data_IF_841718136678
#
_entry.id   IF_841718136678
#
_cell.length_a   1.000
_cell.length_b   1.000
_cell.length_c   1.000
_cell.angle_alpha   90.00
_cell.angle_beta   90.00
_cell.angle_gamma   90.00
#
_symmetry.space_group_name_H-M   'P 1'
#
loop_
_entity.id
_entity.type
_entity.pdbx_description
1 polymer ?
#
# COMPACT_ATOMS: atom_id res chain seq x y z
N UNK A 1 -13.13 34.10 2.28
CA UNK A 1 -13.80 34.35 4.09
C UNK A 1 -15.45 35.04 3.58
N UNK A 2 -16.46 34.25 3.77
CA UNK A 2 -17.74 34.20 3.89
C UNK A 2 -17.79 34.57 5.42
N UNK A 3 -17.65 36.02 6.34
CA UNK A 3 -17.79 36.27 7.18
C UNK A 3 -19.46 36.11 7.19
N UNK A 4 -20.14 35.44 7.95
CA UNK A 4 -21.85 35.89 7.77
C UNK A 4 -21.53 36.69 8.80
N UNK A 5 -21.90 38.24 8.78
CA UNK A 5 -21.98 38.71 10.06
C UNK A 5 -23.18 38.69 10.59
N UNK A 6 -22.75 38.41 11.67
CA UNK A 6 -23.96 37.65 12.99
C UNK A 6 -24.71 35.98 13.04
N UNK A 7 -23.78 35.21 12.43
CA UNK A 7 -23.93 34.15 13.19
C UNK A 7 -23.57 33.92 14.48
N UNK A 8 -24.65 33.10 15.25
CA UNK A 8 -23.99 32.54 16.65
C UNK A 8 -22.94 31.48 16.22
N UNK A 9 -21.73 31.30 16.84
CA UNK A 9 -21.37 30.22 17.03
C UNK A 9 -21.49 29.15 18.27
N UNK A 10 -22.28 28.07 16.83
CA UNK A 10 -22.64 27.20 18.14
C UNK A 10 -21.72 26.52 18.75
N UNK A 11 -20.78 26.49 18.68
CA UNK A 11 -19.50 25.26 19.25
C UNK A 11 -18.74 25.93 20.20
N UNK A 12 -18.93 25.75 21.43
CA UNK A 12 -18.01 26.03 22.57
C UNK A 12 -16.85 25.34 22.82
N UNK A 13 -15.77 26.05 22.69
CA UNK A 13 -14.75 25.76 22.99
C UNK A 13 -14.51 24.81 24.28
N UNK A 14 -14.30 23.59 24.69
CA UNK A 14 -13.56 23.65 26.04
C UNK A 14 -12.61 23.60 26.12
N UNK A 15 -12.40 24.21 27.42
CA UNK A 15 -10.45 25.14 27.97
C UNK A 15 -10.02 24.19 28.56
N UNK A 16 -10.24 22.86 29.36
CA UNK A 16 -9.28 22.38 30.25
C UNK A 16 -8.63 21.52 30.11
N UNK A 17 -8.46 20.80 28.72
CA UNK A 17 -7.69 19.91 27.87
C UNK A 17 -6.90 20.31 27.00
N UNK A 18 -5.64 19.68 26.78
CA UNK A 18 -4.81 19.77 25.39
C UNK A 18 -5.91 19.40 24.06
N UNK A 19 -5.90 19.98 23.16
CA UNK A 19 -6.79 19.39 21.79
C UNK A 19 -5.88 18.91 20.76
N UNK A 20 -6.01 17.49 20.47
CA UNK A 20 -5.50 17.50 19.18
C UNK A 20 -6.28 16.98 18.13
N UNK A 21 -6.04 17.54 16.98
CA UNK A 21 -6.94 17.55 15.72
C UNK A 21 -6.36 15.91 14.94
N UNK A 22 -7.14 15.05 14.69
CA UNK A 22 -6.91 14.18 13.63
C UNK A 22 -7.27 14.36 12.70
N UNK A 23 -7.24 14.33 11.49
CA UNK A 23 -6.99 14.36 10.19
C UNK A 23 -7.77 12.62 9.88
N UNK A 24 -9.07 12.42 9.11
CA UNK A 24 -9.10 11.00 8.52
C UNK A 24 -9.22 11.04 6.55
N UNK A 25 -9.57 10.23 6.71
CA UNK A 25 -9.10 9.67 5.08
C UNK A 25 -9.61 10.34 3.75
N UNK A 26 -10.98 11.19 4.18
CA UNK A 26 -12.10 11.84 3.63
C UNK A 26 -12.79 10.51 2.84
N UNK A 27 -13.48 10.57 1.42
CA UNK A 27 -14.18 10.13 0.70
C UNK A 27 -13.03 8.50 0.42
N UNK A 28 -14.05 6.87 0.53
CA UNK A 28 -13.23 6.05 0.46
C UNK A 28 -13.22 5.78 -1.29
N UNK A 29 -12.14 5.42 -1.77
CA UNK A 29 -11.98 5.26 -3.25
C UNK A 29 -10.79 3.85 -3.48
N UNK A 30 -10.26 3.95 -4.87
CA UNK A 30 -9.70 2.81 -4.95
C UNK A 30 -8.38 3.57 -5.00
N UNK A 31 -7.37 2.65 -4.12
CA UNK A 31 -5.82 3.27 -3.66
C UNK A 31 -6.09 3.99 -2.07
N UNK A 32 -7.24 4.13 -1.57
CA UNK A 32 -7.81 4.95 -0.17
C UNK A 32 -8.75 4.07 0.55
N UNK A 33 -8.49 3.48 1.08
CA UNK A 33 -9.63 2.10 1.56
C UNK A 33 -10.28 2.39 3.04
N UNK A 34 -10.73 1.84 3.49
CA UNK A 34 -11.19 1.54 4.93
C UNK A 34 -9.84 1.71 5.94
N UNK A 35 -8.92 1.53 5.25
CA UNK A 35 -8.06 0.44 6.87
C UNK A 35 -7.06 2.46 6.89
N UNK A 36 -7.48 3.58 6.37
CA UNK A 36 -6.83 4.48 6.78
C UNK A 36 -7.71 5.15 8.32
N UNK A 37 -9.40 4.42 7.90
CA UNK A 37 -10.21 4.95 8.76
C UNK A 37 -9.57 4.20 10.22
N UNK A 38 -10.06 2.70 10.16
CA UNK A 38 -8.83 2.14 10.92
C UNK A 38 -7.93 2.96 12.02
N UNK A 39 -6.83 3.29 11.20
CA UNK A 39 -5.69 4.14 12.11
C UNK A 39 -6.53 5.13 12.56
N UNK A 40 -6.80 5.77 11.96
CA UNK A 40 -7.89 7.51 12.94
C UNK A 40 -8.29 7.09 14.03
N UNK A 41 -9.34 6.29 13.94
CA UNK A 41 -10.22 5.67 15.14
C UNK A 41 -9.42 4.83 16.16
N UNK A 42 -8.32 4.39 16.18
CA UNK A 42 -7.11 3.82 17.14
C UNK A 42 -6.19 4.86 17.72
N UNK A 43 -5.90 5.97 16.28
CA UNK A 43 -5.26 7.10 17.23
C UNK A 43 -6.66 7.83 17.88
N UNK A 44 -7.55 8.11 17.63
CA UNK A 44 -8.26 8.87 18.44
C UNK A 44 -8.29 8.15 19.66
N UNK A 45 -8.90 7.04 19.60
CA UNK A 45 -8.77 6.35 21.05
C UNK A 45 -7.48 6.40 21.93
N UNK A 46 -6.25 6.29 21.52
CA UNK A 46 -5.08 6.12 22.15
C UNK A 46 -5.28 7.57 22.73
N UNK A 47 -5.43 8.92 21.91
CA UNK A 47 -5.54 10.13 22.65
C UNK A 47 -6.26 10.19 23.38
N UNK A 48 -7.41 9.57 23.22
CA UNK A 48 -8.21 9.88 24.83
C UNK A 48 -7.81 9.11 25.61
N UNK A 49 -7.76 7.81 25.65
CA UNK A 49 -6.88 7.33 26.78
C UNK A 49 -5.93 7.89 27.41
N UNK A 50 -5.07 8.50 26.59
CA UNK A 50 -4.18 9.43 27.35
C UNK A 50 -4.81 10.68 28.03
N UNK A 51 -6.00 11.03 28.29
CA UNK A 51 -6.45 11.96 28.49
C UNK A 51 -6.52 13.95 27.37
N UNK A 52 -6.64 13.56 25.96
CA UNK A 52 -6.28 14.60 26.06
C UNK A 52 -8.22 14.29 24.84
N UNK A 53 -8.51 15.84 24.82
CA UNK A 53 -9.48 16.61 23.70
C UNK A 53 -9.25 15.92 22.54
N UNK A 54 -10.42 15.17 21.64
CA UNK A 54 -9.94 14.85 20.03
C UNK A 54 -11.16 15.35 19.63
N UNK A 55 -10.49 15.84 18.39
CA UNK A 55 -11.21 16.77 17.35
C UNK A 55 -10.63 15.78 16.00
N UNK A 56 -11.90 15.08 15.55
CA UNK A 56 -11.86 14.82 14.34
C UNK A 56 -12.23 15.04 13.07
N UNK A 57 -11.30 14.95 12.28
CA UNK A 57 -12.11 16.11 10.74
C UNK A 57 -12.02 14.73 9.55
N UNK A 58 -13.11 14.38 9.12
CA UNK A 58 -13.82 13.45 7.98
C UNK A 58 -15.10 13.68 7.31
N UNK A 59 -15.51 13.57 6.31
CA UNK A 59 -16.75 13.95 5.05
C UNK A 59 -17.21 12.43 4.59
N UNK A 60 -16.99 10.96 5.14
CA UNK A 60 -17.01 9.76 5.08
C UNK A 60 -18.56 9.37 6.03
N UNK A 61 -19.50 9.24 6.00
CA UNK A 61 -20.84 8.23 6.45
C UNK A 61 -20.66 7.22 6.42
N UNK A 62 -19.78 6.49 5.55
CA UNK A 62 -19.91 5.12 5.76
C UNK A 62 -18.58 4.98 6.64
N UNK A 63 -17.59 5.75 7.23
CA UNK A 63 -16.23 5.16 7.75
C UNK A 63 -16.79 5.28 9.72
N UNK A 64 -16.60 4.85 10.31
CA UNK A 64 -16.57 4.42 12.09
C UNK A 64 -15.73 5.89 12.85
N UNK A 65 -14.91 6.48 12.15
CA UNK A 65 -14.27 7.86 12.08
C UNK A 65 -14.89 8.88 12.52
N UNK A 66 -16.43 9.11 11.78
CA UNK A 66 -17.50 9.82 11.69
C UNK A 66 -18.80 9.37 12.71
N UNK A 67 -18.67 8.06 13.25
CA UNK A 67 -19.55 8.02 14.29
C UNK A 67 -19.59 9.13 15.19
N UNK A 68 -20.50 9.60 16.12
CA UNK A 68 -20.76 10.59 17.02
C UNK A 68 -20.19 10.38 18.39
N UNK A 69 -19.38 8.97 18.73
CA UNK A 69 -19.12 8.40 20.22
C UNK A 69 -17.34 8.20 20.02
N UNK A 70 -17.23 8.54 18.45
CA UNK A 70 -15.44 8.31 18.71
C UNK A 70 -14.93 8.88 18.89
N UNK A 71 -14.72 10.56 18.74
CA UNK A 71 -14.08 11.84 19.11
C UNK A 71 -14.40 12.60 20.13
N UNK A 72 -14.35 13.25 20.88
CA UNK A 72 -14.85 14.58 21.76
C UNK A 72 -15.78 15.24 20.90
N UNK A 73 -15.11 15.47 19.23
CA UNK A 73 -15.79 16.59 18.20
C UNK A 73 -15.61 15.87 16.92
N UNK A 74 -16.44 16.08 16.39
CA UNK A 74 -16.40 15.19 14.72
C UNK A 74 -16.65 16.94 14.08
N UNK A 75 -15.84 16.83 13.09
CA UNK A 75 -16.48 17.74 12.15
C UNK A 75 -16.60 17.19 11.03
N UNK A 76 -17.90 17.08 10.34
CA UNK A 76 -17.77 16.34 9.38
C UNK A 76 -17.94 17.18 8.12
N UNK A 77 -16.93 17.58 7.62
CA UNK A 77 -16.62 18.54 6.51
C UNK A 77 -15.28 18.33 6.04
N UNK A 78 -15.30 18.61 4.43
CA UNK A 78 -14.61 18.23 3.46
C UNK A 78 -13.01 18.54 4.17
N UNK A 79 -12.16 17.57 3.42
CA UNK A 79 -10.64 17.86 3.98
C UNK A 79 -9.74 18.62 2.96
N UNK A 80 -9.86 20.01 3.00
CA UNK A 80 -9.62 21.45 2.25
C UNK A 80 -9.02 22.02 3.13
N UNK A 81 -7.86 22.50 2.41
CA UNK A 81 -7.37 23.36 3.43
C UNK A 81 -8.56 24.57 4.14
N UNK A 82 -8.95 25.02 3.09
CA UNK A 82 -10.14 26.20 3.52
C UNK A 82 -11.23 26.15 4.51
N UNK A 83 -11.41 24.66 4.53
CA UNK A 83 -12.64 24.15 5.19
C UNK A 83 -11.98 23.81 6.79
N UNK A 84 -10.68 23.42 6.55
CA UNK A 84 -9.92 22.97 7.92
C UNK A 84 -9.65 24.43 8.74
N UNK A 85 -8.82 25.53 7.69
CA UNK A 85 -8.84 27.01 8.31
C UNK A 85 -9.75 26.99 9.56
N UNK A 86 -11.40 27.10 8.75
CA UNK A 86 -12.33 27.64 9.82
C UNK A 86 -12.47 26.67 10.73
N UNK A 87 -11.78 25.05 10.71
CA UNK A 87 -11.94 24.47 12.36
C UNK A 87 -11.29 25.24 13.16
N UNK A 88 -9.86 24.95 12.81
CA UNK A 88 -8.53 25.27 13.59
C UNK A 88 -8.89 26.71 13.77
N UNK A 89 -9.82 28.21 13.10
CA UNK A 89 -10.21 28.82 13.42
C UNK A 89 -10.74 29.12 15.06
N UNK A 90 -11.84 28.32 15.15
CA UNK A 90 -12.58 27.80 15.87
C UNK A 90 -12.24 27.01 17.39
N UNK A 91 -11.62 26.29 16.67
CA UNK A 91 -11.06 25.28 17.88
C UNK A 91 -9.68 25.57 18.55
N UNK A 92 -8.66 26.31 17.65
CA UNK A 92 -7.46 26.49 17.99
C UNK A 92 -6.46 25.23 18.89
N UNK A 93 -6.37 24.22 18.14
CA UNK A 93 -6.04 22.78 18.45
C UNK A 93 -4.52 23.23 18.67
N UNK A 94 -3.68 22.42 19.91
CA UNK A 94 -2.34 22.24 20.58
C UNK A 94 -1.78 21.48 19.71
N UNK A 95 -2.28 20.97 18.26
CA UNK A 95 -1.70 20.07 17.49
C UNK A 95 -2.44 19.22 16.51
N UNK A 96 -2.02 19.45 15.45
CA UNK A 96 -2.63 18.07 14.43
C UNK A 96 -1.89 16.74 14.09
N UNK A 97 -2.62 15.72 13.95
CA UNK A 97 -1.95 14.38 13.46
C UNK A 97 -2.83 14.29 12.01
N UNK A 98 -1.72 13.91 11.52
CA UNK A 98 -2.40 13.61 9.36
C UNK A 98 -1.38 12.02 9.17
N UNK A 99 -0.61 11.54 10.10
CA UNK A 99 -0.06 10.14 9.36
C UNK A 99 -0.81 9.37 9.23
N UNK A 100 -2.57 9.14 9.84
CA UNK A 100 -3.37 7.91 9.98
C UNK A 100 -4.49 8.32 8.31
N UNK A 101 -4.49 9.65 7.86
CA UNK A 101 -5.29 9.85 6.98
C UNK A 101 -5.18 9.53 5.47
N UNK A 102 -3.58 8.74 5.52
CA UNK A 102 -2.93 8.66 3.98
C UNK A 102 -3.24 9.77 3.44
N UNK A 103 -2.88 9.68 2.11
CA UNK A 103 -2.50 10.62 0.94
C UNK A 103 -3.30 12.09 1.11
N UNK A 104 -5.00 11.70 1.56
CA UNK A 104 -5.50 13.00 1.77
C UNK A 104 -5.28 13.87 3.08
N UNK A 105 -4.89 13.46 4.25
CA UNK A 105 -4.72 14.19 5.41
C UNK A 105 -2.95 14.53 5.06
N UNK A 106 -1.91 13.95 4.58
CA UNK A 106 -0.67 14.08 4.57
C UNK A 106 -0.24 15.29 3.51
N UNK A 107 -1.71 15.74 2.52
CA UNK A 107 -1.47 17.32 1.28
C UNK A 107 -2.06 17.96 2.32
N UNK A 108 -2.46 18.16 3.59
CA UNK A 108 -2.81 19.33 4.14
C UNK A 108 -2.25 19.53 5.18
N UNK A 109 -0.76 18.56 5.03
CA UNK A 109 0.27 19.03 6.59
C UNK A 109 1.36 20.37 6.17
N UNK A 110 1.27 21.10 4.81
CA UNK A 110 1.73 22.33 4.30
C UNK A 110 0.99 23.08 4.76
N UNK A 111 -0.87 23.29 4.48
CA UNK A 111 -1.79 23.98 4.83
C UNK A 111 -1.78 24.48 6.13
N UNK A 112 -1.82 23.33 7.05
CA UNK A 112 -1.97 23.48 8.25
C UNK A 112 -0.79 23.83 9.10
N UNK A 113 0.74 23.99 8.95
CA UNK A 113 1.89 24.73 9.22
C UNK A 113 1.59 26.40 8.39
N UNK A 114 1.40 26.49 7.56
CA UNK A 114 0.94 28.17 7.34
C UNK A 114 -0.14 28.66 7.86
N UNK A 115 -1.02 27.15 9.03
CA UNK A 115 -2.22 27.98 9.87
C UNK A 115 -1.83 28.48 10.92
N UNK A 116 -0.27 28.29 11.11
CA UNK A 116 0.66 27.93 12.60
C UNK A 116 -0.06 26.62 13.58
N UNK A 117 -0.42 25.68 13.07
CA UNK A 117 -0.92 24.12 13.49
C UNK A 117 0.62 23.88 13.92
N UNK A 118 0.17 23.04 14.73
CA UNK A 118 1.60 22.21 15.08
C UNK A 118 1.41 20.69 14.10
N UNK A 119 2.28 20.35 13.78
CA UNK A 119 1.93 19.06 13.31
C UNK A 119 2.85 18.36 13.96
N UNK A 120 1.98 17.06 14.59
CA UNK A 120 2.74 15.89 15.63
C UNK A 120 2.74 14.71 14.41
N UNK A 121 4.21 14.10 14.90
CA UNK A 121 4.98 13.25 13.99
C UNK A 121 5.89 13.51 13.50
N UNK A 122 5.94 12.82 12.03
CA UNK A 122 6.83 13.47 11.25
C UNK A 122 6.77 14.51 10.64
N UNK A 123 8.05 15.79 10.39
CA UNK A 123 7.45 16.76 9.93
C UNK A 123 7.17 17.45 8.44
N UNK A 124 6.65 18.05 8.15
CA UNK A 124 6.61 18.40 6.65
C UNK A 124 7.04 18.07 5.54
N UNK A 125 8.16 18.76 5.64
CA UNK A 125 9.79 18.65 5.34
C UNK A 125 9.58 17.39 4.88
N UNK A 126 10.51 16.45 6.20
CA UNK A 126 10.64 14.88 6.02
C UNK A 126 9.42 14.43 5.10
N UNK A 127 8.35 14.64 5.33
CA UNK A 127 7.25 13.99 4.51
C UNK A 127 7.56 14.46 2.79
N UNK A 128 7.81 15.59 2.83
CA UNK A 128 8.30 15.90 0.84
C UNK A 128 9.14 15.32 0.89
N UNK A 129 10.24 14.95 1.34
CA UNK A 129 12.13 14.31 0.97
C UNK A 129 11.55 13.08 0.52
N UNK A 130 10.62 12.68 1.24
CA UNK A 130 10.46 11.32 0.98
C UNK A 130 8.97 10.95 -0.40
N UNK A 131 8.21 11.96 -0.62
CA UNK A 131 7.94 11.75 -2.12
C UNK A 131 8.44 12.50 -3.14
N UNK A 132 9.16 13.38 -2.84
CA UNK A 132 10.49 14.25 -3.89
C UNK A 132 11.08 13.17 -4.27
N UNK A 133 11.12 12.36 -5.51
CA UNK A 133 12.40 11.87 -6.26
C UNK A 133 13.65 12.57 -5.77
N UNK A 134 13.96 13.52 -6.41
CA UNK A 134 15.13 14.01 -6.24
C UNK A 134 16.12 14.22 -4.81
N UNK A 135 15.49 14.60 -3.97
CA UNK A 135 15.34 14.81 -2.59
C UNK A 135 15.80 13.09 -1.87
N UNK A 136 14.68 12.35 -2.31
CA UNK A 136 14.89 10.97 -1.85
C UNK A 136 16.07 10.12 -2.72
N UNK A 137 16.00 10.53 -3.34
CA UNK A 137 17.49 9.57 -4.14
C UNK A 137 18.91 10.42 -3.42
N UNK A 138 19.16 11.84 -3.13
CA UNK A 138 20.20 11.88 -1.95
C UNK A 138 20.01 10.98 -0.74
N UNK A 139 18.96 10.99 -0.39
CA UNK A 139 18.84 10.39 1.21
C UNK A 139 19.43 8.73 0.99
N UNK A 140 18.65 8.14 0.03
CA UNK A 140 19.34 6.81 -0.31
C UNK A 140 20.65 6.59 -0.58
N UNK A 141 21.19 7.53 -1.32
CA UNK A 141 22.79 7.57 -1.93
C UNK A 141 23.28 7.72 0.13
N UNK A 142 23.12 8.77 0.50
CA UNK A 142 23.67 9.29 2.27
C UNK A 142 23.85 7.63 3.00
N UNK A 143 22.39 7.28 2.69
CA UNK A 143 22.40 6.13 3.23
C UNK A 143 22.90 4.55 2.69
N UNK A 144 23.49 4.80 1.75
CA UNK A 144 24.20 3.86 0.66
C UNK A 144 23.22 2.56 0.93
N UNK A 145 21.67 2.95 0.31
CA UNK A 145 20.72 1.72 0.19
C UNK A 145 20.42 2.07 -1.44
N UNK A 146 20.28 1.01 -1.91
CA UNK A 146 19.74 0.45 -3.05
C UNK A 146 18.47 0.73 -3.77
N UNK A 147 18.49 1.31 -5.12
CA UNK A 147 17.09 1.94 -5.87
C UNK A 147 16.82 0.94 -6.87
N UNK A 148 15.83 0.50 -7.60
CA UNK A 148 15.92 0.40 -9.00
C UNK A 148 16.27 1.66 -9.99
N UNK A 149 17.37 1.55 -10.91
CA UNK A 149 17.92 2.68 -11.51
C UNK A 149 16.52 3.03 -12.54
N UNK A 150 16.95 4.50 -12.63
CA UNK A 150 15.79 4.53 -13.27
C UNK A 150 16.10 6.62 -13.46
N UNK A 151 15.40 7.27 -14.16
CA UNK A 151 15.41 8.76 -14.77
C UNK A 151 13.97 9.70 -14.95
N UNK A 152 14.15 10.66 -14.89
CA UNK A 152 13.27 11.31 -15.39
C UNK A 152 13.08 12.56 -16.31
N UNK A 153 11.70 11.42 -17.27
CA UNK A 153 11.79 12.28 -18.87
C UNK A 153 10.58 13.06 -19.00
N UNK A 154 10.66 13.64 -20.05
CA UNK A 154 9.58 14.92 -20.58
C UNK A 154 9.08 14.33 -21.59
N UNK A 155 9.70 13.93 -22.61
CA UNK A 155 9.24 13.63 -24.19
C UNK A 155 8.96 11.86 -24.44
N UNK A 156 8.45 10.78 -24.61
CA UNK A 156 9.05 10.36 -25.58
C UNK A 156 10.48 9.63 -26.48
N UNK A 157 10.78 10.65 -26.38
CA UNK A 157 12.16 10.15 -27.06
C UNK A 157 13.55 9.82 -26.28
N UNK A 158 13.36 10.98 -24.99
CA UNK A 158 14.12 10.48 -23.91
C UNK A 158 13.65 9.23 -23.18
N UNK A 159 12.52 9.02 -23.18
CA UNK A 159 11.92 8.37 -22.20
C UNK A 159 12.60 6.57 -22.98
N UNK A 160 12.72 6.32 -24.48
CA UNK A 160 13.12 5.80 -25.34
C UNK A 160 14.57 5.65 -24.75
N UNK A 161 15.40 6.77 -24.88
CA UNK A 161 16.60 6.55 -24.72
C UNK A 161 17.03 6.19 -23.32
N UNK A 162 16.44 6.37 -22.47
CA UNK A 162 16.56 6.22 -21.00
C UNK A 162 16.05 4.35 -20.83
N UNK A 163 15.03 3.99 -21.30
CA UNK A 163 14.93 2.61 -21.63
C UNK A 163 16.06 1.92 -22.36
N UNK A 164 16.36 1.90 -23.50
CA UNK A 164 17.29 1.62 -23.98
C UNK A 164 18.78 1.04 -23.17
N UNK A 165 19.03 2.68 -22.67
CA UNK A 165 20.29 2.16 -21.79
C UNK A 165 20.15 1.51 -20.62
N UNK A 166 18.95 1.14 -19.75
CA UNK A 166 18.70 0.74 -18.56
C UNK A 166 18.52 -0.78 -19.29
N UNK A 167 18.14 -1.13 -20.33
CA UNK A 167 17.76 -2.40 -20.92
C UNK A 167 15.87 -2.98 -19.94
N UNK A 168 15.63 -3.60 -21.57
CA UNK A 168 14.09 -3.83 -20.91
C UNK A 168 13.89 -4.73 -20.38
N UNK A 169 12.61 -5.37 -19.50
CA UNK A 169 11.52 -4.39 -19.21
C UNK A 169 12.43 -3.47 -18.62
N UNK A 170 11.19 -2.18 -18.81
CA UNK A 170 11.28 -0.77 -17.60
C UNK A 170 9.76 -0.53 -17.54
N UNK A 171 9.61 0.24 -16.28
CA UNK A 171 8.26 0.52 -15.71
C UNK A 171 8.30 2.34 -15.47
N UNK A 172 7.38 2.30 -16.72
CA UNK A 172 6.84 3.98 -17.03
C UNK A 172 5.42 4.03 -15.73
N UNK A 173 6.01 5.40 -15.39
CA UNK A 173 5.13 5.95 -14.07
C UNK A 173 5.10 7.43 -14.40
N UNK A 174 3.92 8.15 -14.56
CA UNK A 174 3.66 9.44 -13.94
C UNK A 174 4.00 10.00 -12.37
N UNK A 175 4.50 10.94 -12.67
CA UNK A 175 5.09 11.46 -11.33
C UNK A 175 4.62 11.59 -9.74
N UNK A 176 3.30 12.33 -10.20
CA UNK A 176 2.41 12.34 -9.05
C UNK A 176 1.27 11.35 -9.11
N UNK A 177 0.68 10.08 -8.59
CA UNK A 177 0.14 9.84 -8.79
C UNK A 177 -0.63 8.79 -7.86
N UNK A 178 -1.98 8.48 -7.87
CA UNK A 178 -2.42 7.95 -6.26
C UNK A 178 -2.54 6.24 -6.80
N UNK A 179 -2.10 5.11 -6.27
CA UNK A 179 -2.73 3.70 -5.97
C UNK A 179 -1.75 3.45 -6.92
N UNK A 180 -1.18 3.56 -8.20
CA UNK A 180 -0.48 3.16 -9.29
C UNK A 180 -0.36 3.79 -10.85
N UNK A 181 -1.60 4.91 -10.81
CA UNK A 181 -2.91 5.20 -11.98
C UNK A 181 -1.61 5.61 -12.74
N UNK A 182 -1.85 5.09 -14.23
CA UNK A 182 -1.17 5.13 -14.97
C UNK A 182 0.18 4.68 -15.21
N UNK A 183 0.43 3.49 -14.14
CA UNK A 183 1.74 2.82 -14.25
C UNK A 183 1.83 1.73 -15.42
N UNK A 184 2.70 1.28 -16.03
CA UNK A 184 2.83 0.18 -16.91
C UNK A 184 4.15 -0.50 -16.88
N UNK A 185 4.38 -1.33 -17.88
CA UNK A 185 5.06 -2.35 -17.83
C UNK A 185 5.63 -2.35 -19.26
N UNK A 186 6.43 -1.19 -19.85
CA UNK A 186 6.93 -1.65 -21.23
C UNK A 186 7.80 -2.47 -21.36
N UNK A 187 7.77 -2.97 -22.87
CA UNK A 187 8.75 -4.52 -22.80
C UNK A 187 9.47 -3.99 -24.29
N UNK A 188 8.73 -2.95 -24.82
CA UNK A 188 10.00 -2.35 -26.03
C UNK A 188 9.58 -0.79 -26.53
N UNK A 189 10.13 0.04 -27.63
CA UNK A 189 9.98 1.21 -27.77
C UNK A 189 8.29 1.58 -28.39
N UNK A 190 7.66 0.92 -28.99
CA UNK A 190 6.37 0.35 -29.33
C UNK A 190 5.50 0.71 -27.90
N UNK A 191 5.60 0.17 -26.96
CA UNK A 191 4.99 0.02 -25.48
C UNK A 191 5.21 1.57 -24.62
N UNK A 192 6.11 2.07 -24.72
CA UNK A 192 6.45 3.36 -24.70
C UNK A 192 5.73 4.48 -25.04
N UNK A 193 6.13 4.40 -27.01
CA UNK A 193 5.25 5.20 -27.72
C UNK A 193 3.92 5.44 -27.15
N UNK A 194 3.25 4.16 -26.99
CA UNK A 194 1.99 4.29 -26.74
C UNK A 194 1.60 4.35 -25.15
N UNK A 195 1.95 4.31 -24.16
CA UNK A 195 2.36 4.38 -22.60
C UNK A 195 2.13 5.80 -22.96
N UNK A 196 3.34 7.01 -23.06
CA UNK A 196 3.69 8.14 -22.96
C UNK A 196 2.36 8.65 -23.56
N UNK A 197 1.80 8.54 -24.85
CA UNK A 197 0.74 9.30 -26.03
C UNK A 197 -0.41 8.65 -24.70
N UNK A 198 -0.93 8.52 -24.51
CA UNK A 198 -2.34 7.96 -23.23
C UNK A 198 -1.68 9.13 -21.85
N UNK A 199 -0.56 8.78 -21.10
CA UNK A 199 -0.21 9.89 -19.97
C UNK A 199 -0.29 11.21 -20.76
N UNK A 200 0.65 11.21 -21.65
CA UNK A 200 0.22 12.90 -22.28
C UNK A 200 -1.08 13.72 -22.07
N UNK A 201 -2.20 12.40 -22.54
CA UNK A 201 -3.10 12.71 -22.71
C UNK A 201 -3.92 13.27 -21.57
N UNK A 202 -3.77 12.52 -20.40
CA UNK A 202 -4.34 12.75 -19.08
C UNK A 202 -3.17 13.68 -17.60
N UNK A 203 -2.32 13.80 -18.34
CA UNK A 203 -1.17 14.99 -17.23
C UNK A 203 -0.50 15.28 -17.82
N UNK A 204 -1.33 16.32 -18.62
CA UNK A 204 -0.28 17.08 -19.73
C UNK A 204 0.71 18.06 -18.60
N UNK A 205 2.09 18.11 -18.63
CA UNK A 205 3.26 18.80 -18.45
C UNK A 205 3.78 18.41 -16.74
N UNK A 206 3.97 16.90 -16.67
CA UNK A 206 4.28 16.63 -15.41
C UNK A 206 5.60 15.54 -16.11
N UNK A 207 6.79 15.30 -15.11
CA UNK A 207 7.69 14.96 -15.29
C UNK A 207 7.40 13.01 -15.44
N UNK A 208 7.64 12.07 -16.40
CA UNK A 208 7.31 10.95 -16.03
C UNK A 208 8.43 9.88 -16.00
N UNK A 209 8.66 9.57 -14.87
CA UNK A 209 9.59 8.40 -14.58
C UNK A 209 10.06 6.63 -15.64
N UNK A 210 11.18 6.59 -16.18
CA UNK A 210 11.34 5.14 -16.55
C UNK A 210 12.31 4.61 -15.62
N UNK A 211 11.92 3.56 -14.66
CA UNK A 211 12.63 2.94 -14.07
C UNK A 211 12.85 1.47 -14.67
N UNK A 212 14.15 0.89 -14.00
CA UNK A 212 14.35 -0.23 -14.84
C UNK A 212 13.15 -1.08 -13.99
N UNK A 213 12.48 -1.76 -14.36
CA UNK A 213 11.81 -3.08 -13.80
C UNK A 213 12.50 -4.45 -13.54
N UNK A 214 12.69 -4.50 -12.14
CA UNK A 214 12.75 -6.10 -11.07
C UNK A 214 12.05 -6.53 -11.23
N UNK A 215 11.77 -8.06 -11.91
CA UNK A 215 11.30 -9.23 -11.72
C UNK A 215 11.15 -9.80 -10.64
N UNK A 216 11.28 -9.12 -9.33
CA UNK A 216 11.99 -9.75 -8.26
C UNK A 216 10.72 -10.12 -7.09
N UNK A 217 11.01 -10.62 -5.57
CA UNK A 217 9.43 -10.46 -4.66
C UNK A 217 9.83 -9.06 -4.10
N UNK A 218 8.48 -8.88 -4.06
CA UNK A 218 8.00 -8.30 -3.05
C UNK A 218 7.87 -7.97 -1.63
N UNK A 219 8.70 -7.44 -0.86
CA UNK A 219 8.51 -6.97 0.60
C UNK A 219 8.33 -6.17 1.23
N UNK A 220 7.06 -6.52 2.35
CA UNK A 220 6.74 -4.81 2.94
C UNK A 220 6.91 -5.22 4.21
N UNK A 221 7.40 -3.49 4.44
CA UNK A 221 7.55 -3.47 5.90
C UNK A 221 6.60 -2.40 6.70
N UNK A 222 6.10 -2.30 7.87
CA UNK A 222 5.41 -1.27 8.27
C UNK A 222 6.39 -1.09 9.70
N UNK A 223 6.83 -0.08 10.30
CA UNK A 223 7.26 -0.04 11.46
C UNK A 223 6.75 1.34 12.10
N UNK A 224 6.93 1.33 13.76
CA UNK A 224 7.00 2.62 14.52
C UNK A 224 8.20 2.94 15.04
N UNK A 225 8.44 4.67 14.79
CA UNK A 225 9.58 5.04 15.69
C UNK A 225 8.83 6.60 16.54
N UNK A 226 10.22 6.33 16.89
CA UNK A 226 10.14 7.29 18.14
C UNK A 226 10.48 8.50 18.55
N UNK A 227 11.72 8.46 17.51
CA UNK A 227 12.88 9.18 16.88
C UNK A 227 13.75 8.93 17.51
N UNK A 228 13.80 8.05 18.28
CA UNK A 228 15.44 7.32 19.43
C UNK A 228 15.30 5.75 18.46
N UNK A 229 14.66 4.64 18.18
CA UNK A 229 14.54 3.75 17.27
C UNK A 229 13.30 3.74 16.77
N UNK A 230 13.35 2.24 16.30
CA UNK A 230 12.24 1.47 15.75
C UNK A 230 11.69 0.04 16.86
N UNK A 231 10.56 -0.19 15.87
CA UNK A 231 9.98 -1.28 16.37
C UNK A 231 9.23 -1.67 15.05
N UNK A 232 9.82 -3.74 14.59
CA UNK A 232 9.08 -3.37 12.97
C UNK A 232 8.50 -4.82 13.71
N UNK A 233 6.70 -4.74 13.43
CA UNK A 233 6.42 -6.04 14.09
C UNK A 233 6.14 -7.16 13.23
N UNK A 234 6.66 -7.15 11.97
CA UNK A 234 7.08 -8.07 10.90
C UNK A 234 7.39 -7.40 9.74
N UNK A 235 7.63 -8.61 8.96
CA UNK A 235 8.22 -8.71 7.46
C UNK A 235 7.12 -9.09 7.07
N UNK A 236 6.28 -8.68 5.92
CA UNK A 236 5.96 -9.38 4.96
C UNK A 236 5.77 -9.73 3.65
N UNK A 237 5.45 -10.75 3.10
CA UNK A 237 6.09 -11.57 1.43
C UNK A 237 5.12 -11.31 0.78
N UNK A 238 5.25 -10.55 -0.60
CA UNK A 238 3.78 -11.24 -1.47
C UNK A 238 4.10 -12.21 -2.05
N UNK A 239 3.52 -12.51 -2.83
CA UNK A 239 2.83 -13.52 -3.29
C UNK A 239 3.33 -13.38 -4.62
N UNK A 240 3.20 -12.86 -5.50
CA UNK A 240 2.80 -12.08 -6.77
C UNK A 240 4.37 -11.53 -6.86
N UNK A 241 4.52 -11.77 -8.58
CA UNK A 241 5.94 -11.32 -8.62
C UNK A 241 5.54 -9.63 -8.61
N UNK A 242 6.81 -8.81 -8.29
CA UNK A 242 7.27 -7.26 -8.47
C UNK A 242 6.08 -6.95 -10.03
N UNK A 243 5.36 -5.51 -9.82
CA UNK A 243 4.78 -4.90 -10.60
C UNK A 243 2.86 -5.41 -10.69
N UNK A 244 2.58 -5.82 -9.32
CA UNK A 244 0.97 -5.49 -9.16
C UNK A 244 1.56 -4.83 -8.06
N UNK A 245 0.32 -4.12 -7.97
CA UNK A 245 0.18 -2.82 -6.81
C UNK A 245 0.13 -3.94 -5.16
N UNK A 246 0.74 -3.35 -4.24
CA UNK A 246 0.61 -3.85 -3.01
C UNK A 246 -0.90 -4.18 -2.27
N UNK A 247 -1.74 -3.72 -2.59
CA UNK A 247 -3.19 -3.67 -2.14
C UNK A 247 -3.56 -4.72 -2.83
N UNK A 248 -3.44 -4.94 -4.51
CA UNK A 248 -3.74 -6.25 -5.09
C UNK A 248 -3.05 -7.58 -4.88
N UNK A 249 -1.88 -7.66 -4.56
CA UNK A 249 -0.98 -8.49 -3.98
C UNK A 249 -1.51 -9.38 -2.60
N UNK A 250 -1.41 -10.62 -2.97
CA UNK A 250 -1.08 -11.77 -1.67
C UNK A 250 -0.70 -11.14 -0.67
N UNK A 251 -0.34 -11.33 0.61
CA UNK A 251 0.79 -11.25 1.79
C UNK A 251 0.88 -12.27 2.49
N UNK A 252 1.78 -12.48 2.75
CA UNK A 252 2.01 -13.59 3.77
C UNK A 252 2.98 -13.19 5.20
N UNK A 253 2.57 -13.34 6.03
CA UNK A 253 3.33 -13.59 7.57
C UNK A 253 3.36 -14.67 8.15
N UNK A 254 4.76 -14.96 8.61
CA UNK A 254 6.06 -14.65 8.56
C UNK A 254 6.21 -14.77 7.07
N UNK A 255 7.14 -14.36 6.46
CA UNK A 255 7.42 -14.65 5.09
C UNK A 255 8.09 -15.98 4.98
N UNK A 256 8.00 -16.52 4.09
CA UNK A 256 7.82 -17.68 3.81
C UNK A 256 9.06 -18.56 2.85
N UNK A 257 9.65 -17.09 1.61
CA UNK A 257 10.75 -17.41 0.89
C UNK A 257 11.63 -16.77 1.06
N UNK A 258 11.99 -15.74 2.13
CA UNK A 258 13.05 -14.78 2.08
C UNK A 258 13.84 -15.07 3.11
N UNK A 259 15.47 -15.65 2.75
CA UNK A 259 16.67 -15.80 3.38
C UNK A 259 16.52 -14.99 5.00
N UNK A 260 17.28 -15.14 6.26
CA UNK A 260 17.13 -14.76 7.38
C UNK A 260 18.60 -12.97 7.03
N UNK A 261 19.73 -13.26 5.96
CA UNK A 261 20.05 -12.50 5.97
C UNK A 261 20.23 -11.00 5.01
N UNK A 262 18.65 -11.59 4.29
CA UNK A 262 17.70 -10.53 3.01
C UNK A 262 16.78 -10.11 4.79
N UNK A 263 16.41 -10.37 5.00
CA UNK A 263 15.32 -9.61 6.41
C UNK A 263 16.37 -9.18 6.68
N UNK A 264 17.76 -9.32 7.64
CA UNK A 264 18.61 -8.55 8.17
C UNK A 264 18.77 -7.26 7.63
N UNK A 265 18.97 -7.17 6.55
CA UNK A 265 19.57 -6.34 5.15
C UNK A 265 17.97 -5.62 5.15
N UNK A 266 17.10 -6.03 5.38
CA UNK A 266 15.72 -5.23 5.02
C UNK A 266 15.20 -4.26 6.73
N UNK A 267 15.56 -4.83 7.73
CA UNK A 267 15.52 -4.59 8.80
C UNK A 267 16.58 -3.39 9.46
N UNK A 268 17.75 -3.60 8.63
CA UNK A 268 18.59 -2.15 8.51
C UNK A 268 18.19 -1.48 7.89
N UNK A 269 18.16 -1.62 6.95
CA UNK A 269 17.37 -0.31 5.85
C UNK A 269 16.83 0.17 6.55
N UNK A 270 15.69 -0.30 6.97
CA UNK A 270 14.43 0.34 7.44
C UNK A 270 14.74 1.24 8.51
N UNK A 271 15.99 0.99 9.61
CA UNK A 271 16.16 1.52 10.58
C UNK A 271 17.22 2.91 10.42
N UNK A 272 18.00 2.91 9.35
CA UNK A 272 18.51 3.72 8.36
C UNK A 272 17.69 4.82 7.48
N UNK A 273 16.86 4.21 6.81
CA UNK A 273 15.60 5.36 6.20
C UNK A 273 14.98 5.73 7.19
N UNK A 274 14.54 5.28 8.49
CA UNK A 274 13.48 6.23 9.73
C UNK A 274 14.38 6.99 10.29
N UNK A 275 15.88 7.17 10.30
CA UNK A 275 16.76 7.84 10.84
C UNK A 275 16.94 8.83 9.88
N UNK A 276 17.34 8.92 8.90
CA UNK A 276 17.36 9.67 7.40
C UNK A 276 16.30 10.45 7.73
N UNK A 277 15.29 10.26 7.92
CA UNK A 277 13.99 11.10 7.55
C UNK A 277 12.76 11.63 8.57
N UNK A 278 14.10 11.08 10.02
CA UNK A 278 13.57 11.96 11.54
C UNK A 278 12.31 11.60 11.83
N UNK A 279 11.71 10.40 11.33
CA UNK A 279 10.44 9.46 11.74
C UNK A 279 9.68 9.35 13.32
N UNK A 280 9.02 9.92 13.18
CA UNK A 280 8.31 9.94 14.48
C UNK A 280 6.53 9.80 14.19
N UNK A 281 6.32 8.36 14.40
CA UNK A 281 4.91 7.89 14.01
C UNK A 281 5.34 6.50 13.07
N UNK A 282 4.46 6.32 12.21
CA UNK A 282 4.59 5.37 11.43
C UNK A 282 5.71 5.80 10.27
N UNK A 283 6.09 4.63 10.11
CA UNK A 283 6.82 4.65 8.44
C UNK A 283 6.10 3.05 7.58
N UNK A 284 6.02 3.33 6.19
CA UNK A 284 5.88 2.25 5.71
C UNK A 284 6.82 2.12 4.50
N UNK A 285 7.59 0.83 3.89
CA UNK A 285 8.77 0.70 3.17
C UNK A 285 8.22 -0.30 2.58
N UNK A 286 8.30 -0.21 0.86
CA UNK A 286 8.30 -1.29 0.11
C UNK A 286 9.63 -1.77 -0.69
N UNK A 287 9.98 -2.86 -0.21
CA UNK A 287 11.12 -3.54 -0.83
C UNK A 287 10.87 -4.61 -2.41
N UNK A 288 12.04 -4.20 -3.03
CA UNK A 288 12.12 -5.81 -3.92
C UNK A 288 13.52 -6.43 -3.57
N UNK A 289 13.41 -7.92 -3.34
CA UNK A 289 14.30 -8.93 -3.85
C UNK A 289 14.69 -9.37 -4.58
N UNK A 290 15.64 -9.09 -5.67
CA UNK A 290 15.97 -9.97 -6.50
C UNK A 290 17.67 -9.70 -6.57
N UNK A 291 18.00 -11.19 -6.97
CA UNK A 291 19.19 -11.67 -7.00
C UNK A 291 19.84 -11.71 -5.98
N UNK A 292 19.25 -12.28 -4.84
CA UNK A 292 19.63 -11.99 -3.63
C UNK A 292 20.53 -10.35 -2.94
N UNK A 293 19.75 -9.48 -3.84
CA UNK A 293 19.66 -7.98 -3.29
C UNK A 293 18.31 -7.39 -2.85
N UNK A 294 18.54 -6.56 -2.24
CA UNK A 294 17.32 -5.88 -2.03
C UNK A 294 17.52 -4.02 -2.14
N UNK A 295 16.25 -3.67 -2.47
CA UNK A 295 15.97 -2.14 -3.63
C UNK A 295 14.96 -2.03 -2.77
N UNK A 296 15.38 -0.85 -2.60
CA UNK A 296 14.05 -0.07 -1.88
C UNK A 296 12.99 0.59 -3.27
N UNK A 297 11.77 0.72 -3.34
CA UNK A 297 10.74 0.86 -3.88
C UNK A 297 9.94 2.17 -3.64
N UNK A 298 9.79 1.70 -2.64
CA UNK A 298 8.76 3.47 -1.95
C UNK A 298 9.07 3.77 -0.47
N UNK A 299 8.91 4.90 0.03
CA UNK A 299 9.19 4.88 1.21
C UNK A 299 7.81 5.94 1.44
N UNK A 300 7.13 5.55 2.78
CA UNK A 300 5.75 6.59 3.09
C UNK A 300 5.60 6.46 4.57
N UNK A 301 6.49 8.09 5.04
CA UNK A 301 6.54 8.23 6.24
C UNK A 301 4.85 8.87 7.09
N UNK A 302 4.11 7.63 6.96
CA UNK A 302 2.62 7.87 7.75
C UNK A 302 1.93 6.28 7.54
N UNK A 303 0.79 6.06 7.74
CA UNK A 303 0.24 4.66 8.20
C UNK A 303 -0.17 3.84 6.49
N UNK A 304 -0.09 2.80 6.18
CA UNK A 304 -0.17 1.83 5.39
C UNK A 304 -1.38 1.33 5.06
N UNK A 305 -1.80 0.36 4.54
CA UNK A 305 -3.13 -0.23 4.14
C UNK A 305 -2.90 -1.93 4.94
N UNK A 306 -1.83 -1.78 4.87
CA UNK A 306 -1.44 -3.13 5.59
C UNK A 306 -1.26 -2.65 7.33
N UNK A 307 -1.86 -1.71 7.53
CA UNK A 307 -1.51 -1.52 9.48
C UNK A 307 -2.72 -2.59 10.10
N UNK A 308 -3.82 -2.36 9.59
CA UNK A 308 -4.60 -3.41 9.95
C UNK A 308 -4.55 -5.00 10.41
N UNK A 309 -3.64 -5.69 9.40
CA UNK A 309 -3.51 -6.80 8.94
C UNK A 309 -2.58 -7.08 10.23
N UNK A 310 -1.26 -6.38 9.91
CA UNK A 310 -0.06 -6.94 11.16
C UNK A 310 -0.48 -7.06 12.08
N UNK A 311 -1.26 -5.50 12.47
CA UNK A 311 -1.51 -5.39 14.14
C UNK A 311 -2.54 -6.61 14.11
N UNK A 312 -3.63 -7.47 13.55
CA UNK A 312 -4.20 -8.06 13.93
C UNK A 312 -3.24 -9.65 14.05
N UNK A 313 -2.39 -9.59 13.15
CA UNK A 313 -1.75 -11.03 13.11
C UNK A 313 -0.76 -10.95 14.04
N UNK A 314 0.45 -9.94 14.72
CA UNK A 314 1.06 -10.19 15.32
C UNK A 314 0.47 -9.40 16.95
N UNK A 315 -0.55 -9.10 17.04
CA UNK A 315 -1.40 -8.97 18.53
C UNK A 315 -0.30 -7.49 18.91
N UNK A 316 0.00 -6.44 18.10
CA UNK A 316 1.11 -5.49 18.57
C UNK A 316 -0.03 -4.21 18.07
N UNK A 317 -1.00 -3.30 18.94
CA UNK A 317 -1.35 -2.65 18.57
C UNK A 317 -0.56 -1.25 18.31
N UNK A 318 -0.17 -1.07 16.76
CA UNK A 318 0.80 -0.48 15.76
C UNK A 318 0.44 1.24 16.00
N UNK A 319 -1.30 1.27 15.77
CA UNK A 319 -1.54 2.68 15.89
C UNK A 319 -1.49 3.70 17.14
N UNK A 320 -1.76 2.61 18.18
CA UNK A 320 -1.70 3.33 19.78
C UNK A 320 -0.23 3.60 19.92
N UNK A 321 1.00 2.38 19.79
CA UNK A 321 2.40 2.83 20.20
C UNK A 321 2.74 4.19 19.20
N UNK A 322 2.19 3.66 17.96
CA UNK A 322 2.96 5.13 17.02
C UNK A 322 1.98 6.58 17.87
N UNK A 323 0.80 6.58 18.08
CA UNK A 323 -0.07 7.60 18.82
C UNK A 323 1.01 8.00 19.67
N UNK A 324 1.60 7.31 20.72
CA UNK A 324 1.94 7.51 21.86
C UNK A 324 3.19 7.88 22.18
N UNK A 325 3.79 7.83 20.59
CA UNK A 325 5.51 7.52 20.18
C UNK A 325 5.12 9.36 19.72
N UNK A 326 4.24 9.55 19.09
CA UNK A 326 4.06 11.24 18.65
C UNK A 326 4.08 12.02 19.50
N UNK A 327 3.07 11.66 20.89
CA UNK A 327 3.00 12.33 21.86
C UNK A 327 4.05 12.60 22.92
N UNK A 328 5.41 11.72 22.20
CA UNK A 328 6.24 11.63 22.97
C UNK A 328 7.00 10.38 24.11
N UNK A 329 6.34 9.46 23.87
CA UNK A 329 6.32 8.46 24.99
C UNK A 329 7.14 7.67 24.25
N UNK A 330 8.72 6.93 24.39
CA UNK A 330 9.43 6.05 23.75
C UNK A 330 8.64 4.52 23.65
N UNK A 331 9.25 3.93 22.44
CA UNK A 331 8.54 2.43 22.58
C UNK A 331 8.88 1.76 23.75
N UNK A 332 9.90 1.85 24.58
CA UNK A 332 10.37 1.35 25.57
C UNK A 332 9.80 1.37 27.00
N UNK A 333 8.91 2.82 27.47
CA UNK A 333 8.51 3.36 28.05
C UNK A 333 7.28 2.72 27.70
N UNK A 334 6.56 2.19 26.83
CA UNK A 334 5.36 1.36 26.39
C UNK A 334 5.45 -0.13 26.69
N UNK A 335 6.45 -0.63 27.09
CA UNK A 335 7.09 -1.80 27.50
C UNK A 335 7.27 -2.79 25.99
N UNK A 336 7.70 -2.35 25.05
CA UNK A 336 8.33 -3.20 23.90
C UNK A 336 9.68 -2.53 23.85
N UNK A 337 10.38 -3.46 22.73
CA UNK A 337 11.67 -3.47 22.77
C UNK A 337 11.74 -2.77 21.37
N UNK A 338 13.43 -1.96 20.96
CA UNK A 338 13.74 -1.73 19.76
C UNK A 338 13.94 -3.13 18.90
N UNK A 339 13.78 -2.89 17.63
CA UNK A 339 14.06 -3.91 16.91
C UNK A 339 12.56 -4.40 15.60
N UNK A 340 13.27 -6.19 15.46
CA UNK A 340 12.22 -6.93 14.68
C UNK A 340 11.64 -7.59 16.01
N UNK A 341 10.04 -7.66 16.30
CA UNK A 341 9.39 -8.97 16.21
C UNK A 341 9.68 -10.13 16.28
N UNK A 342 10.25 -11.06 16.96
CA UNK A 342 9.55 -12.80 16.57
C UNK A 342 8.74 -13.09 15.94
N UNK A 343 8.94 -13.98 15.18
CA UNK A 343 7.95 -14.10 14.60
C UNK A 343 7.13 -15.25 14.86
N UNK A 344 5.97 -15.62 14.82
CA UNK A 344 5.13 -16.34 14.80
C UNK A 344 4.87 -17.51 14.48
N UNK A 345 4.24 -18.71 14.89
CA UNK A 345 4.38 -19.86 14.58
C UNK A 345 3.30 -20.28 13.58
N UNK A 346 2.21 -19.15 13.69
CA UNK A 346 1.37 -18.82 12.69
C UNK A 346 1.48 -18.13 11.85
N UNK A 347 0.57 -19.07 10.66
CA UNK A 347 1.19 -18.02 9.02
C UNK A 347 -0.09 -17.64 8.59
N UNK A 348 0.15 -16.01 8.36
CA UNK A 348 -1.36 -15.23 8.17
C UNK A 348 -1.30 -14.70 6.49
N UNK A 349 -2.18 -14.98 5.77
CA UNK A 349 -2.28 -14.78 4.32
C UNK A 349 -3.42 -13.49 4.83
N UNK A 350 -3.39 -12.45 3.74
CA UNK A 350 -3.79 -11.52 3.75
C UNK A 350 -4.46 -11.57 2.23
N UNK A 351 -5.37 -11.68 1.39
CA UNK A 351 -5.97 -11.74 0.33
C UNK A 351 -6.85 -10.76 -0.39
N UNK A 352 -6.32 -9.67 -1.26
CA UNK A 352 -7.15 -9.09 -1.57
C UNK A 352 -8.57 -9.50 -2.32
N UNK A 353 -9.99 -8.76 -2.16
CA UNK A 353 -11.58 -8.70 -3.02
C UNK A 353 -11.23 -7.39 -3.65
N UNK A 354 -11.79 -8.23 -4.68
CA UNK A 354 -11.74 -7.62 -6.41
C UNK A 354 -13.55 -7.23 -6.13
N UNK A 355 -13.86 -6.41 -6.92
CA UNK A 355 -15.71 -6.06 -7.25
C UNK A 355 -15.88 -6.37 -8.90
N UNK A 356 -14.63 -6.37 -9.43
CA UNK A 356 -14.95 -6.63 -10.93
C UNK A 356 -15.87 -7.16 -11.54
N UNK A 357 -17.27 -8.23 -11.02
CA UNK A 357 -18.86 -8.18 -11.51
C UNK A 357 -19.78 -7.06 -11.25
N UNK A 358 -19.50 -6.25 -10.05
CA UNK A 358 -20.17 -4.91 -10.32
C UNK A 358 -19.61 -3.52 -10.70
N UNK A 359 -18.95 -3.70 -12.05
CA UNK A 359 -17.93 -2.86 -12.60
C UNK A 359 -17.93 -3.51 -13.86
N UNK A 360 -19.02 -2.92 -14.62
CA UNK A 360 -19.39 -3.36 -16.63
C UNK A 360 -17.79 -2.59 -17.12
N UNK A 361 -17.08 -3.72 -17.97
CA UNK A 361 -15.96 -3.63 -18.64
C UNK A 361 -14.30 -3.22 -18.08
N UNK A 362 -14.22 -3.15 -16.53
CA UNK A 362 -12.71 -3.30 -15.64
C UNK A 362 -12.33 -4.40 -16.59
N UNK A 363 -11.18 -4.03 -16.38
CA UNK A 363 -9.55 -4.83 -17.07
C UNK A 363 -9.06 -5.59 -15.80
N UNK A 364 -9.46 -6.98 -15.87
CA UNK A 364 -9.27 -7.90 -14.79
C UNK A 364 -7.78 -7.98 -14.49
N UNK A 365 -6.73 -8.11 -15.53
CA UNK A 365 -5.74 -8.30 -15.45
C UNK A 365 -4.89 -7.10 -13.83
N UNK A 366 -4.18 -7.54 -13.23
CA UNK A 366 -3.42 -7.10 -12.60
C UNK A 366 -2.15 -6.66 -12.75
N UNK A 367 -1.99 -5.12 -12.21
CA UNK A 367 -0.71 -4.64 -12.73
C UNK A 367 -0.37 -3.56 -11.20
N UNK A 368 0.79 -2.46 -11.99
CA UNK A 368 1.04 -1.34 -10.98
C UNK A 368 -0.21 -0.37 -10.67
N UNK A 369 -1.70 -0.47 -11.15
CA UNK A 369 -2.44 0.08 -10.70
C UNK A 369 -3.49 -0.79 -10.07
N UNK A 370 -4.27 0.09 -8.81
CA UNK A 370 -4.75 -0.61 -8.13
C UNK A 370 -6.21 -1.20 -8.27
N UNK A 371 -6.59 -2.39 -8.16
CA UNK A 371 -7.95 -2.68 -8.41
C UNK A 371 -8.93 -3.54 -7.04
N UNK A 372 -8.51 -3.72 -6.25
CA UNK A 372 -8.77 -3.98 -5.37
C UNK A 372 -9.74 -3.18 -4.51
N UNK A 373 -10.85 -4.15 -3.81
CA UNK A 373 -11.96 -2.80 -3.30
C UNK A 373 -11.90 -3.21 -1.96
N UNK A 374 -11.50 -4.34 -0.97
CA UNK A 374 -11.20 -5.06 0.30
C UNK A 374 -10.17 -6.06 0.30
N UNK A 375 -10.07 -6.97 1.73
CA UNK A 375 -9.76 -7.94 1.90
C UNK A 375 -9.73 -8.54 2.72
N UNK A 376 -9.38 -9.80 3.03
CA UNK A 376 -9.98 -10.89 3.89
C UNK A 376 -8.42 -11.50 4.47
N UNK A 377 -8.48 -11.97 5.75
CA UNK A 377 -7.57 -12.64 6.36
C UNK A 377 -7.94 -14.19 6.82
N UNK A 378 -7.08 -15.17 6.10
CA UNK A 378 -6.74 -16.28 6.56
C UNK A 378 -5.56 -16.76 7.42
N UNK A 379 -5.85 -17.81 8.85
CA UNK A 379 -4.72 -17.81 9.58
C UNK A 379 -4.67 -19.60 9.94
N UNK A 380 -3.86 -19.59 9.87
CA UNK A 380 -3.24 -21.12 10.37
C UNK A 380 -1.91 -21.62 10.20
N UNK A 381 -1.50 -22.80 11.06
CA UNK A 381 -0.04 -23.35 11.19
C UNK A 381 0.60 -24.12 9.81
N UNK A 382 0.17 -24.11 8.62
CA UNK A 382 0.08 -24.58 7.20
C UNK A 382 -0.24 -23.19 6.44
N UNK A 383 0.49 -22.64 5.58
CA UNK A 383 0.46 -22.02 4.44
C UNK A 383 -0.73 -22.46 3.56
N UNK A 384 -1.06 -23.57 3.05
CA UNK A 384 -1.54 -23.91 2.09
C UNK A 384 -3.36 -23.95 2.41
N UNK A 385 -3.08 -24.38 4.04
CA UNK A 385 -4.22 -23.91 4.51
C UNK A 385 -4.76 -22.70 5.00
N UNK A 386 -3.69 -21.83 5.38
CA UNK A 386 -4.29 -20.28 5.33
C UNK A 386 -4.42 -19.89 4.43
N UNK A 387 -3.78 -19.86 2.85
CA UNK A 387 -4.10 -19.43 1.37
C UNK A 387 -5.72 -20.06 1.32
N UNK A 388 -6.24 -21.25 1.35
CA UNK A 388 -7.48 -21.81 1.36
C UNK A 388 -8.65 -20.86 2.17
N UNK A 389 -8.10 -20.73 3.55
CA UNK A 389 -9.32 -19.83 4.14
C UNK A 389 -9.50 -18.51 3.76
N UNK A 390 -8.15 -18.02 3.44
CA UNK A 390 -8.14 -16.69 2.78
C UNK A 390 -8.81 -16.40 1.47
N UNK A 391 -8.88 -17.27 0.79
CA UNK A 391 -9.39 -18.06 -0.78
C UNK A 391 -10.85 -18.04 -0.05
N UNK A 392 -11.42 -18.74 0.93
CA UNK A 392 -13.06 -19.19 0.85
C UNK A 392 -13.59 -17.83 1.45
N UNK A 393 -12.56 -16.93 2.46
CA UNK A 393 -13.06 -15.66 2.76
C UNK A 393 -13.48 -14.51 2.02
N UNK A 394 -12.58 -14.82 0.18
CA UNK A 394 -13.01 -13.81 -0.36
C UNK A 394 -14.29 -14.11 -1.38
N UNK A 395 -15.13 -15.09 -0.77
CA UNK A 395 -16.67 -15.31 -1.19
C UNK A 395 -16.48 -16.24 -2.23
N UNK A 396 -15.17 -16.87 -3.20
CA UNK A 396 -14.84 -17.63 -4.02
C UNK A 396 -15.08 -18.75 -3.90
N UNK A 397 -16.19 -19.19 -5.03
CA UNK A 397 -16.62 -20.49 -4.21
C UNK A 397 -15.63 -21.65 -5.19
N UNK A 398 -15.57 -22.72 -5.19
CA UNK A 398 -14.22 -23.88 -5.84
C UNK A 398 -15.50 -24.38 -6.47
N UNK A 399 -15.31 -24.63 -8.00
CA UNK A 399 -15.89 -24.59 -8.67
C UNK A 399 -16.96 -26.54 -8.35
N UNK A 400 -18.07 -26.66 -8.33
CA UNK A 400 -18.47 -28.12 -8.15
C UNK A 400 -18.16 -29.19 -9.35
N UNK A 401 -18.10 -28.24 -10.02
CA UNK A 401 -17.60 -29.36 -11.78
C UNK A 401 -15.97 -29.36 -11.59
N UNK A 402 -15.34 -30.63 -11.76
CA UNK A 402 -13.89 -30.84 -11.62
C UNK A 402 -13.60 -30.33 -13.01
N UNK A 403 -14.02 -29.41 -13.65
CA UNK A 403 -13.44 -29.05 -15.02
C UNK A 403 -12.51 -27.75 -14.92
N UNK A 404 -11.21 -27.39 -15.74
CA UNK A 404 -10.46 -27.03 -16.07
C UNK A 404 -9.94 -26.46 -17.18
N UNK A 405 -10.23 -25.00 -17.69
CA UNK A 405 -9.91 -24.79 -19.06
C UNK A 405 -8.20 -23.94 -18.91
N UNK A 406 -7.35 -24.70 -19.62
CA UNK A 406 -5.56 -23.95 -19.76
C UNK A 406 -5.77 -23.38 -20.99
N UNK A 407 -5.34 -22.44 -20.95
CA UNK A 407 -4.24 -21.82 -21.85
C UNK A 407 -2.69 -21.19 -21.61
N UNK A 408 -2.05 -21.69 -22.07
CA UNK A 408 -0.73 -21.21 -21.49
C UNK A 408 0.29 -20.88 -22.10
N UNK A 409 1.09 -19.35 -21.85
CA UNK A 409 1.71 -18.89 -22.92
C UNK A 409 3.35 -20.21 -22.95
N UNK A 410 3.81 -19.94 -24.30
CA UNK A 410 4.93 -21.49 -24.35
C UNK A 410 5.95 -21.08 -23.15
N UNK A 411 6.59 -20.14 -22.63
CA UNK A 411 7.55 -19.78 -21.81
C UNK A 411 7.30 -20.66 -20.03
N UNK A 412 6.05 -20.48 -20.36
CA UNK A 412 5.77 -21.25 -18.60
C UNK A 412 5.06 -22.37 -19.21
N UNK A 413 5.04 -23.21 -20.13
CA UNK A 413 4.29 -24.20 -19.75
C UNK A 413 5.25 -25.43 -19.17
N UNK A 414 6.35 -25.53 -18.92
CA UNK A 414 7.16 -26.37 -18.24
C UNK A 414 6.75 -26.28 -17.24
N UNK A 415 7.24 -25.07 -16.07
CA UNK A 415 6.46 -24.77 -15.14
C UNK A 415 4.73 -24.91 -15.01
N UNK A 416 3.81 -25.14 -15.43
CA UNK A 416 2.69 -25.57 -15.46
C UNK A 416 2.47 -26.96 -15.24
N UNK A 417 3.30 -27.79 -16.10
CA UNK A 417 2.98 -29.37 -16.24
C UNK A 417 2.90 -30.29 -14.83
N UNK A 418 3.86 -29.99 -13.36
CA UNK A 418 3.65 -30.65 -12.33
C UNK A 418 2.27 -30.24 -12.11
N UNK A 419 1.50 -28.58 -12.16
CA UNK A 419 0.24 -28.70 -11.47
C UNK A 419 -0.53 -29.03 -12.40
N UNK A 420 -0.63 -29.43 -13.53
CA UNK A 420 -1.32 -29.65 -14.94
C UNK A 420 -1.63 -31.81 -14.40
N UNK A 421 -0.52 -31.92 -14.30
CA UNK A 421 -0.15 -33.16 -13.82
C UNK A 421 -1.41 -33.48 -12.23
N UNK A 422 -1.47 -32.68 -11.75
CA UNK A 422 -1.67 -32.29 -9.92
C UNK A 422 -2.89 -32.73 -10.51
N UNK A 423 -3.49 -31.82 -10.99
CA UNK A 423 -5.49 -31.44 -11.73
C UNK A 423 -5.89 -32.98 -12.17
N UNK A 424 -5.08 -33.53 -12.92
CA UNK A 424 -5.59 -34.79 -13.04
C UNK A 424 -5.68 -35.34 -12.37
N UNK A 425 -4.32 -35.85 -11.59
CA UNK A 425 -4.41 -37.14 -10.13
C UNK A 425 -5.57 -36.39 -9.31
N UNK A 426 -6.12 -35.09 -9.12
CA UNK A 426 -7.45 -34.87 -8.71
C UNK A 426 -8.59 -35.14 -8.80
N UNK A 427 -8.42 -35.50 -10.04
CA UNK A 427 -9.56 -36.27 -11.14
C UNK A 427 -10.50 -34.77 -11.34
N UNK A 428 -9.53 -33.86 -12.11
CA UNK A 428 -10.02 -33.03 -12.83
C UNK A 428 -10.13 -33.29 -14.15
N UNK A 429 -11.15 -32.86 -15.11
CA UNK A 429 -11.15 -32.79 -16.74
C UNK A 429 -10.32 -31.55 -17.17
N UNK A 430 -9.48 -31.63 -17.85
CA UNK A 430 -8.17 -30.71 -18.51
C UNK A 430 -8.75 -30.14 -19.74
N UNK A 431 -9.30 -29.14 -20.01
CA UNK A 431 -9.54 -28.41 -21.52
C UNK A 431 -8.32 -27.48 -21.56
N UNK A 432 -7.67 -27.95 -23.31
CA UNK A 432 -6.56 -26.64 -23.30
C UNK A 432 -6.62 -26.60 -24.72
N UNK A 433 -6.48 -25.47 -25.12
CA UNK A 433 -6.15 -24.50 -26.49
C UNK A 433 -5.02 -25.32 -27.14
N UNK A 434 -5.08 -25.06 -28.29
CA UNK A 434 -4.13 -26.01 -28.98
C UNK A 434 -2.51 -26.36 -28.82
N UNK A 435 -2.00 -24.56 -28.62
CA UNK A 435 -0.68 -24.97 -27.97
C UNK A 435 -0.21 -25.85 -26.53
N UNK A 436 -1.36 -24.98 -26.05
CA UNK A 436 -0.93 -26.00 -24.27
C UNK A 436 -1.47 -27.47 -24.35
N UNK A 437 -2.76 -28.06 -25.29
CA UNK A 437 -2.82 -29.09 -25.37
C UNK A 437 -2.44 -30.31 -26.33
N UNK A 438 -1.66 -29.61 -27.33
CA UNK A 438 -0.17 -30.72 -27.80
C UNK A 438 1.03 -30.52 -27.10
N UNK A 439 1.64 -29.68 -25.88
CA UNK A 439 2.56 -29.79 -24.90
C UNK A 439 1.86 -30.79 -23.84
N UNK A 440 1.07 -30.73 -23.08
CA UNK A 440 0.38 -31.37 -22.40
C UNK A 440 0.26 -32.88 -22.88
N UNK A 441 -0.13 -33.19 -24.05
CA UNK A 441 -0.20 -34.30 -24.74
C UNK A 441 1.10 -35.19 -25.01
N UNK A 442 2.63 -34.35 -25.82
CA UNK A 442 3.42 -34.61 -25.62
C UNK A 442 4.07 -35.45 -24.10
N UNK A 443 3.62 -34.61 -22.88
CA UNK A 443 4.24 -34.78 -21.72
C UNK A 443 3.06 -36.06 -21.09
N UNK A 444 1.88 -36.88 -21.27
CA UNK A 444 1.27 -37.64 -21.12
C UNK A 444 0.44 -37.02 -20.13
N UNK A 445 -0.02 -36.04 -20.21
CA UNK A 445 -1.02 -35.58 -19.69
C UNK A 445 -2.60 -35.50 -20.17
N UNK A 446 -3.53 -36.36 -19.57
CA UNK A 446 -4.84 -36.16 -20.83
C UNK A 446 -4.68 -35.30 -20.58
N UNK A 447 -5.95 -34.32 -21.77
CA UNK A 447 -6.51 -33.20 -21.80
C UNK A 447 -7.49 -33.34 -23.40
N UNK A 448 -8.50 -32.13 -23.22
CA UNK A 448 -8.89 -32.63 -24.43
C UNK A 448 -8.90 -31.17 -25.21
N UNK A 449 -8.88 -31.00 -26.48
CA UNK A 449 -8.97 -29.40 -27.10
C UNK A 449 -10.08 -28.87 -27.18
N UNK A 450 -10.25 -27.21 -26.51
CA UNK A 450 -10.72 -26.58 -26.34
C UNK A 450 -10.46 -25.67 -27.42
N UNK A 451 -11.68 -25.36 -28.38
CA UNK A 451 -12.00 -24.82 -29.40
C UNK A 451 -13.11 -23.60 -29.38
N UNK A 452 -12.59 -22.64 -29.15
CA UNK A 452 -14.08 -21.55 -28.66
C UNK A 452 -14.93 -21.56 -30.06
N UNK A 453 -15.80 -21.82 -30.49
CA UNK A 453 -16.94 -21.56 -31.61
C UNK A 453 -16.75 -20.08 -31.37
N UNK A 454 -15.77 -19.43 -32.38
CA UNK A 454 -15.58 -17.54 -32.53
C UNK A 454 -17.20 -17.36 -33.31
N UNK A 455 -17.82 -16.32 -32.63
CA UNK A 455 -18.82 -15.88 -33.23
C UNK A 455 -18.59 -14.89 -34.77
N UNK A 456 -17.63 -14.98 -35.42
CA UNK A 456 -17.15 -14.70 -36.53
C UNK A 456 -16.47 -15.15 -37.47
N UNK A 457 -16.35 -16.40 -37.68
CA UNK A 457 -16.17 -17.67 -38.52
C UNK A 457 -17.34 -17.99 -39.00
#
# INVERSE_FOLDING_TARGET
KRQIQGGVNEVEPQKEKKKIMVLGSGPIRIGQGIEFDYCSVHCVWALKAAGYDTIIVNNNPETVSTDFDIADRLYFEPLTAEDVESIVDIEKPDGAIVQFGGQTAIKLTKALTDMGVKILGTDADDVDAAEDRERFDEILEKCHIDRPRGSTVFTAEEAIEVANKLGYPVLVRPSYVLGGAGMEIALNDGDIKKFMKIINRQYQEHPILIDKYLSGKEVEVDAVCDGHGILIPGIMEHVERAGVHSGDSISVYPPQKIKQEIKDVIVDYTKRLAKALHVVGLINIQFIVYEDQVYVIEVNPRSSRTIPYISKVTDIPIVAIATKAIMGQTIEEQGYSYGIVPEKETIAVKMPVFSFEKIKGAEISLGPEMKSTGEVLGISKNLDEAIYKAFMGTGIQLPKRKNIICTIKDSSKEEFLPIAKQYYMFGYDLYATEGTYKFLKEHDVPCLLYTSPSPRD
#
